data_IF_334302416343
#
_entry.id   IF_334302416343
#
_cell.length_a   1.000
_cell.length_b   1.000
_cell.length_c   1.000
_cell.angle_alpha   90.00
_cell.angle_beta   90.00
_cell.angle_gamma   90.00
#
_symmetry.space_group_name_H-M   'P 1'
#
loop_
_entity.id
_entity.type
_entity.pdbx_description
1 polymer ?
#
# COMPACT_ATOMS: atom_id res chain seq x y z
N UNK A 1 -50.79 -44.28 -65.10
CA UNK A 1 -51.56 -44.80 -63.84
C UNK A 1 -50.68 -45.11 -63.08
N UNK A 2 -51.09 -44.22 -61.75
CA UNK A 2 -50.95 -43.89 -60.46
C UNK A 2 -49.35 -44.35 -59.59
N UNK A 3 -49.69 -42.74 -59.49
CA UNK A 3 -48.65 -42.36 -57.71
C UNK A 3 -48.98 -43.44 -56.67
N UNK A 4 -47.24 -43.85 -56.14
CA UNK A 4 -47.47 -44.12 -54.72
C UNK A 4 -46.75 -43.16 -53.89
N UNK A 5 -47.49 -42.70 -53.14
CA UNK A 5 -46.78 -41.53 -51.79
C UNK A 5 -45.75 -42.22 -51.14
N UNK A 6 -44.79 -41.32 -50.85
CA UNK A 6 -44.13 -41.44 -49.93
C UNK A 6 -43.97 -40.10 -49.21
N UNK A 7 -44.67 -40.37 -48.06
CA UNK A 7 -45.15 -39.09 -46.59
C UNK A 7 -43.33 -38.55 -46.24
N UNK A 8 -43.44 -37.81 -46.46
CA UNK A 8 -42.43 -37.02 -45.56
C UNK A 8 -43.04 -36.93 -43.63
N UNK A 9 -42.32 -37.56 -42.90
CA UNK A 9 -42.26 -37.30 -41.97
C UNK A 9 -41.33 -36.06 -41.43
N UNK A 10 -41.71 -34.66 -41.17
CA UNK A 10 -41.63 -34.00 -40.51
C UNK A 10 -41.94 -33.80 -39.14
N UNK A 11 -42.01 -34.59 -38.56
CA UNK A 11 -41.64 -34.73 -37.09
C UNK A 11 -40.52 -35.03 -35.78
N UNK A 12 -39.59 -34.60 -35.91
CA UNK A 12 -38.51 -34.41 -34.81
C UNK A 12 -37.89 -33.22 -35.02
N UNK A 13 -37.68 -32.33 -33.30
CA UNK A 13 -36.89 -31.15 -33.37
C UNK A 13 -37.43 -29.77 -33.24
N UNK A 14 -38.39 -29.27 -32.86
CA UNK A 14 -39.06 -28.48 -31.72
C UNK A 14 -38.19 -28.49 -30.42
N UNK A 15 -37.10 -27.70 -30.29
CA UNK A 15 -36.34 -27.37 -28.83
C UNK A 15 -37.39 -26.25 -28.62
N UNK A 16 -38.48 -26.44 -27.76
CA UNK A 16 -39.17 -24.98 -27.37
C UNK A 16 -39.42 -25.85 -26.05
N UNK A 17 -38.57 -25.27 -24.97
CA UNK A 17 -39.36 -25.04 -23.40
C UNK A 17 -41.05 -25.10 -23.41
N UNK A 18 -40.98 -25.90 -22.70
CA UNK A 18 -42.39 -26.17 -22.15
C UNK A 18 -43.09 -24.14 -21.45
N UNK A 19 -43.74 -23.64 -22.14
CA UNK A 19 -44.36 -22.59 -21.62
C UNK A 19 -44.38 -22.42 -19.93
N UNK A 20 -45.25 -23.20 -19.26
CA UNK A 20 -44.90 -23.36 -17.72
C UNK A 20 -44.13 -23.49 -17.12
N UNK A 21 -42.80 -23.55 -17.85
CA UNK A 21 -41.27 -23.96 -17.08
C UNK A 21 -40.50 -22.31 -17.01
N UNK A 22 -41.14 -21.45 -18.49
CA UNK A 22 -40.67 -20.00 -18.56
C UNK A 22 -41.66 -19.02 -17.83
N UNK A 23 -42.32 -19.64 -17.37
CA UNK A 23 -43.33 -18.60 -16.63
C UNK A 23 -43.34 -18.86 -15.22
N UNK A 24 -42.74 -20.36 -14.66
CA UNK A 24 -42.11 -20.42 -13.08
C UNK A 24 -40.76 -19.64 -13.38
N UNK A 25 -39.84 -19.78 -14.05
CA UNK A 25 -39.06 -18.87 -14.27
C UNK A 25 -38.81 -17.36 -14.43
N UNK A 26 -39.56 -16.70 -15.09
CA UNK A 26 -40.04 -15.39 -14.50
C UNK A 26 -40.59 -14.75 -13.53
N UNK A 27 -41.34 -15.91 -12.47
CA UNK A 27 -41.99 -15.67 -11.44
C UNK A 27 -40.69 -15.55 -10.55
N UNK A 28 -40.05 -16.59 -10.40
CA UNK A 28 -38.79 -16.32 -9.60
C UNK A 28 -38.03 -15.35 -9.63
N UNK A 29 -37.70 -14.93 -10.94
CA UNK A 29 -36.94 -13.96 -11.13
C UNK A 29 -37.55 -12.23 -10.51
N UNK A 30 -38.88 -12.32 -11.22
CA UNK A 30 -39.81 -11.28 -10.42
C UNK A 30 -39.80 -11.19 -9.19
N UNK A 31 -39.92 -12.62 -8.65
CA UNK A 31 -39.45 -12.33 -6.84
C UNK A 31 -38.07 -11.90 -6.58
N UNK A 32 -37.24 -12.57 -6.90
CA UNK A 32 -35.45 -12.10 -7.04
C UNK A 32 -35.35 -10.58 -6.82
N UNK A 33 -35.98 -10.30 -7.91
CA UNK A 33 -36.16 -8.60 -8.57
C UNK A 33 -36.82 -7.87 -7.51
N UNK A 34 -38.00 -7.80 -7.10
CA UNK A 34 -38.82 -7.46 -6.14
C UNK A 34 -38.42 -7.91 -4.64
N UNK A 35 -37.73 -8.92 -4.36
CA UNK A 35 -37.32 -8.89 -2.98
C UNK A 35 -35.52 -8.27 -2.69
N UNK A 36 -35.06 -7.46 -3.90
CA UNK A 36 -34.26 -6.51 -3.54
C UNK A 36 -34.58 -5.30 -3.33
N UNK A 37 -35.83 -4.85 -3.38
CA UNK A 37 -35.99 -3.19 -3.00
C UNK A 37 -36.91 -3.82 -1.68
N UNK A 38 -36.14 -4.03 -0.81
CA UNK A 38 -36.70 -2.92 0.78
C UNK A 38 -35.38 -3.66 1.86
N UNK A 39 -33.68 -3.28 2.05
CA UNK A 39 -33.16 -3.20 2.76
C UNK A 39 -31.75 -2.60 2.06
N UNK A 40 -31.66 -1.22 2.53
CA UNK A 40 -30.55 -0.34 2.40
C UNK A 40 -29.29 -0.41 2.15
N UNK A 41 -29.09 -0.38 0.88
CA UNK A 41 -27.96 0.01 0.51
C UNK A 41 -27.50 0.68 1.35
N UNK A 42 -26.12 1.35 1.40
CA UNK A 42 -25.05 1.75 2.25
C UNK A 42 -25.42 3.44 1.36
N UNK A 43 -25.88 4.11 1.27
CA UNK A 43 -25.91 5.49 0.56
C UNK A 43 -24.13 5.84 0.40
N UNK A 44 -23.48 5.55 -0.46
CA UNK A 44 -22.03 6.07 0.01
C UNK A 44 -22.41 7.39 -1.06
N UNK A 45 -22.50 8.24 0.29
CA UNK A 45 -22.03 10.24 -0.35
C UNK A 45 -21.20 9.89 -0.86
N UNK A 46 -20.92 9.50 -2.50
CA UNK A 46 -20.05 9.78 -3.24
C UNK A 46 -19.94 11.45 -3.41
N UNK A 47 -19.03 11.65 -2.86
CA UNK A 47 -18.53 13.47 -3.12
C UNK A 47 -18.86 13.70 -4.77
N UNK A 48 -19.70 14.55 -4.86
CA UNK A 48 -19.50 14.73 -6.39
C UNK A 48 -18.46 15.88 -6.73
N UNK A 49 -17.26 16.09 -5.87
CA UNK A 49 -15.71 16.38 -6.66
C UNK A 49 -14.94 14.93 -7.06
N UNK A 50 -15.49 13.62 -6.86
CA UNK A 50 -14.43 12.65 -7.00
C UNK A 50 -14.92 12.34 -8.58
N UNK A 51 -15.30 12.44 -9.03
CA UNK A 51 -16.54 12.46 -10.15
C UNK A 51 -15.55 12.79 -11.41
N UNK A 52 -14.76 14.06 -11.37
CA UNK A 52 -14.34 15.39 -12.54
C UNK A 52 -13.35 14.88 -13.31
N UNK A 53 -12.38 13.43 -12.66
CA UNK A 53 -11.35 12.95 -13.10
C UNK A 53 -11.28 12.03 -14.56
N UNK A 54 -12.98 11.50 -14.43
CA UNK A 54 -13.07 10.11 -15.53
C UNK A 54 -14.42 10.56 -16.18
N UNK A 55 -14.48 12.21 -16.16
CA UNK A 55 -15.38 12.62 -17.22
C UNK A 55 -14.73 13.70 -18.69
N UNK A 56 -13.58 12.89 -18.84
CA UNK A 56 -13.35 13.81 -19.83
C UNK A 56 -14.73 12.59 -21.44
N UNK A 57 -15.63 13.29 -21.44
CA UNK A 57 -16.80 12.78 -22.27
C UNK A 57 -15.83 12.16 -24.09
N UNK A 58 -14.37 12.75 -24.10
CA UNK A 58 -13.88 12.15 -24.67
C UNK A 58 -13.73 10.50 -24.67
N UNK A 59 -13.43 9.90 -23.54
CA UNK A 59 -12.62 8.71 -23.83
C UNK A 59 -13.51 7.65 -23.50
N UNK A 60 -14.92 7.94 -23.35
CA UNK A 60 -16.49 7.02 -23.18
C UNK A 60 -16.62 6.74 -24.44
N UNK A 61 -15.95 7.42 -25.67
CA UNK A 61 -16.54 7.20 -26.98
C UNK A 61 -15.75 5.74 -27.87
N UNK A 62 -14.55 5.70 -27.65
CA UNK A 62 -14.16 4.43 -28.14
C UNK A 62 -13.56 3.27 -26.81
N UNK A 63 -13.99 3.01 -25.96
CA UNK A 63 -13.37 1.89 -24.73
C UNK A 63 -14.51 1.26 -24.76
N UNK A 64 -14.28 0.22 -24.80
CA UNK A 64 -14.93 -1.50 -24.35
C UNK A 64 -15.40 -0.86 -22.69
N UNK A 65 -16.49 -0.76 -22.40
CA UNK A 65 -16.97 -1.05 -21.16
C UNK A 65 -16.19 -1.95 -20.10
N UNK A 66 -16.37 -3.33 -20.26
CA UNK A 66 -15.34 -3.84 -19.47
C UNK A 66 -13.38 -3.38 -19.27
N UNK A 67 -13.07 -2.84 -20.31
CA UNK A 67 -12.02 -2.44 -20.34
C UNK A 67 -11.75 -1.20 -18.93
N UNK A 68 -13.08 -0.06 -19.29
CA UNK A 68 -13.03 1.13 -18.62
C UNK A 68 -13.26 0.42 -16.99
N UNK A 69 -13.91 -0.65 -16.55
CA UNK A 69 -13.57 -0.92 -15.35
C UNK A 69 -12.98 -1.88 -14.60
N UNK A 70 -12.05 -2.16 -15.46
CA UNK A 70 -10.89 -3.20 -15.37
C UNK A 70 -9.98 -2.00 -14.62
N UNK A 71 -9.82 -0.91 -15.76
CA UNK A 71 -9.04 0.47 -15.50
C UNK A 71 -9.52 1.24 -14.33
N UNK A 72 -10.54 1.21 -13.60
CA UNK A 72 -11.16 1.91 -12.64
C UNK A 72 -10.84 1.30 -11.87
N UNK A 73 -10.69 -0.15 -11.51
CA UNK A 73 -10.53 -1.05 -10.37
C UNK A 73 -9.26 -0.99 -10.41
N UNK A 74 -8.30 -1.05 -11.36
CA UNK A 74 -6.53 -1.19 -10.72
C UNK A 74 -6.24 0.56 -10.79
N UNK A 75 -7.01 1.38 -10.70
CA UNK A 75 -6.85 2.65 -10.09
C UNK A 75 -7.13 3.03 -8.51
N UNK A 76 -7.96 2.42 -7.77
CA UNK A 76 -8.77 2.15 -6.85
C UNK A 76 -7.34 1.46 -6.01
N UNK A 77 -7.17 0.62 -6.61
CA UNK A 77 -6.23 -0.40 -6.21
C UNK A 77 -4.60 0.78 -6.10
N UNK A 78 -4.55 1.32 -7.28
CA UNK A 78 -2.95 1.64 -7.17
C UNK A 78 -3.52 2.90 -6.27
N UNK A 79 -4.44 3.79 -6.02
CA UNK A 79 -4.44 4.81 -4.64
C UNK A 79 -4.56 3.80 -3.33
N UNK A 80 -4.85 2.88 -2.96
CA UNK A 80 -4.62 1.90 -1.59
C UNK A 80 -3.18 2.01 -1.87
N UNK A 81 -2.01 1.10 -2.41
CA UNK A 81 -0.94 0.88 -2.53
C UNK A 81 0.01 2.12 -2.54
N UNK A 82 -0.29 3.50 -3.04
CA UNK A 82 0.51 4.92 -3.38
C UNK A 82 -0.24 5.63 -2.04
N UNK A 83 -1.09 4.94 -0.84
CA UNK A 83 -1.72 6.37 0.17
C UNK A 83 -0.89 6.29 0.92
N UNK A 84 0.23 5.29 1.47
CA UNK A 84 1.47 5.54 2.44
C UNK A 84 2.46 6.91 1.56
N UNK A 85 2.50 6.72 0.07
CA UNK A 85 3.52 7.84 -0.27
C UNK A 85 3.79 8.85 0.83
N UNK A 86 2.91 9.35 0.65
CA UNK A 86 2.65 10.70 0.94
C UNK A 86 3.39 10.60 2.77
N UNK A 87 3.32 9.89 3.79
CA UNK A 87 3.62 9.72 4.60
C UNK A 87 5.32 9.31 4.90
N UNK A 88 5.50 8.75 4.23
CA UNK A 88 6.92 8.32 3.79
C UNK A 88 7.86 9.54 3.44
N UNK A 89 7.52 10.58 2.05
CA UNK A 89 7.88 12.00 1.59
C UNK A 89 7.97 13.01 2.79
N UNK A 90 7.19 13.27 3.90
CA UNK A 90 7.01 13.85 4.43
C UNK A 90 7.56 13.27 5.77
N UNK A 91 7.74 12.20 6.13
CA UNK A 91 8.91 11.78 7.27
C UNK A 91 10.34 12.10 6.69
N UNK A 92 10.96 11.74 5.53
CA UNK A 92 11.70 12.16 4.85
C UNK A 92 12.12 13.73 4.84
N UNK A 93 11.07 14.39 4.89
CA UNK A 93 11.33 16.07 4.99
C UNK A 93 11.84 16.18 6.76
N UNK A 94 11.53 15.67 7.68
CA UNK A 94 11.47 15.65 8.74
C UNK A 94 12.50 15.12 9.26
N UNK A 95 13.45 14.32 8.32
CA UNK A 95 14.88 13.63 8.87
C UNK A 95 14.87 12.45 9.50
N UNK A 96 14.00 11.69 8.81
CA UNK A 96 14.11 10.41 8.64
C UNK A 96 15.13 9.63 7.58
N UNK A 97 15.72 8.84 7.95
CA UNK A 97 17.11 8.27 7.08
C UNK A 97 16.37 8.18 5.55
N UNK A 98 17.63 9.21 4.47
CA UNK A 98 17.41 9.41 3.17
C UNK A 98 17.42 8.59 2.97
N UNK A 99 18.30 7.33 2.82
CA UNK A 99 18.23 5.93 1.73
C UNK A 99 17.48 5.42 1.58
N UNK A 100 16.91 5.01 3.21
CA UNK A 100 15.69 3.84 3.46
C UNK A 100 14.35 4.25 3.15
N UNK A 101 14.21 5.46 3.07
CA UNK A 101 12.78 6.22 3.13
C UNK A 101 12.86 6.31 1.61
N UNK A 102 14.02 6.10 0.44
CA UNK A 102 13.78 6.41 -0.84
C UNK A 102 13.71 5.37 -1.23
N UNK A 103 14.24 3.83 -0.51
CA UNK A 103 14.24 2.82 -0.63
C UNK A 103 12.52 1.89 -0.62
N UNK A 104 12.08 2.19 0.31
CA UNK A 104 10.62 2.14 0.47
C UNK A 104 9.91 2.52 -0.39
N UNK A 105 9.93 3.88 -0.68
CA UNK A 105 9.00 4.71 -1.34
C UNK A 105 9.23 3.86 -2.93
N UNK A 106 10.71 3.80 -3.44
CA UNK A 106 10.45 2.95 -4.70
C UNK A 106 9.81 1.57 -5.06
N UNK A 107 10.18 1.13 -4.18
CA UNK A 107 9.73 0.05 -3.93
C UNK A 107 7.60 -0.47 -3.81
N UNK A 108 7.14 0.88 -3.83
CA UNK A 108 5.81 0.76 -4.03
C UNK A 108 5.58 1.44 -5.30
N UNK A 109 6.11 2.39 -5.71
CA UNK A 109 6.13 3.24 -6.86
C UNK A 109 6.02 1.90 -8.31
N UNK A 110 7.46 1.36 -8.40
CA UNK A 110 8.25 0.41 -8.96
C UNK A 110 7.06 -0.26 -9.81
N UNK A 111 6.72 -1.02 -9.08
CA UNK A 111 5.33 -2.29 -9.69
C UNK A 111 4.28 -1.47 -10.32
N UNK A 112 3.92 -0.28 -9.62
CA UNK A 112 2.64 0.48 -10.48
C UNK A 112 3.01 0.99 -11.85
N UNK A 113 4.32 1.11 -11.95
CA UNK A 113 4.88 1.75 -13.21
C UNK A 113 4.64 0.60 -14.57
N UNK A 114 5.18 -0.58 -14.13
CA UNK A 114 4.31 -1.25 -15.31
C UNK A 114 3.36 -1.79 -15.46
N UNK A 115 2.49 -1.69 -14.19
CA UNK A 115 1.11 -2.01 -14.20
C UNK A 115 0.28 -1.16 -14.90
N UNK A 116 0.98 0.21 -15.03
CA UNK A 116 -0.01 1.30 -15.41
C UNK A 116 0.06 1.34 -17.14
N UNK A 117 1.08 1.20 -17.56
CA UNK A 117 1.69 0.89 -18.85
C UNK A 117 0.82 -0.14 -19.33
N UNK A 118 0.89 -1.05 -19.12
CA UNK A 118 -0.29 -2.53 -19.37
C UNK A 118 -1.22 -2.67 -19.64
N UNK A 119 -1.83 -1.38 -18.70
CA UNK A 119 -3.75 -1.11 -18.49
C UNK A 119 -3.71 0.19 -19.22
N UNK A 120 -2.72 0.98 -20.43
CA UNK A 120 -2.98 1.54 -20.87
C UNK A 120 -3.84 2.98 -20.44
N UNK A 121 -3.26 2.89 -18.86
CA UNK A 121 -3.18 4.43 -17.79
C UNK A 121 -2.21 5.12 -18.13
N UNK A 122 -2.17 5.54 -19.62
CA UNK A 122 -0.85 6.51 -19.90
C UNK A 122 -0.53 7.75 -19.11
N UNK A 123 -1.38 8.54 -19.15
CA UNK A 123 -1.22 9.37 -17.65
C UNK A 123 -1.12 9.64 -16.50
N UNK A 124 -1.44 9.01 -16.30
CA UNK A 124 -0.53 8.15 -15.23
C UNK A 124 0.02 7.31 -14.65
N UNK A 125 0.75 6.55 -15.74
CA UNK A 125 1.81 5.63 -16.04
C UNK A 125 3.06 7.17 -16.20
N UNK A 126 2.50 8.14 -17.11
CA UNK A 126 4.03 9.04 -17.50
C UNK A 126 4.37 9.68 -16.30
N UNK A 127 3.45 10.28 -14.68
CA UNK A 127 3.46 10.68 -14.16
C UNK A 127 3.94 10.25 -13.03
N UNK A 128 3.59 8.51 -12.45
CA UNK A 128 4.26 8.27 -11.77
C UNK A 128 5.53 7.77 -12.31
N UNK A 129 6.30 7.12 -13.74
CA UNK A 129 7.61 7.41 -14.07
C UNK A 129 8.21 8.57 -14.04
N UNK A 130 7.66 9.38 -14.38
CA UNK A 130 8.71 10.52 -13.81
C UNK A 130 9.00 10.75 -12.55
N UNK A 131 8.11 10.59 -10.98
CA UNK A 131 8.35 10.74 -9.88
C UNK A 131 9.18 9.42 -9.48
N UNK A 132 8.97 8.13 -10.61
CA UNK A 132 10.45 7.86 -10.05
C UNK A 132 11.42 7.93 -10.27
N UNK A 133 11.61 8.39 -11.38
CA UNK A 133 12.87 8.99 -12.18
C UNK A 133 13.60 9.67 -11.06
N UNK A 134 12.78 10.63 -10.35
CA UNK A 134 13.27 11.42 -9.65
C UNK A 134 13.59 10.83 -7.98
N UNK A 135 12.85 9.76 -7.84
CA UNK A 135 13.01 8.37 -6.55
C UNK A 135 14.84 8.01 -7.16
N UNK A 136 14.70 7.83 -8.23
CA UNK A 136 16.09 7.35 -8.71
C UNK A 136 17.41 8.08 -8.62
N UNK A 137 16.79 9.16 -9.28
CA UNK A 137 17.79 10.51 -9.21
C UNK A 137 17.98 11.05 -8.08
N UNK A 138 17.09 10.84 -6.97
CA UNK A 138 17.52 11.36 -5.67
C UNK A 138 18.47 10.45 -4.48
N UNK A 139 18.40 9.22 -5.11
CA UNK A 139 18.79 7.94 -4.15
C UNK A 139 20.62 7.93 -5.25
N UNK A 140 20.91 8.65 -6.06
CA UNK A 140 22.08 8.81 -6.97
C UNK A 140 23.00 10.12 -5.92
N UNK A 141 22.21 10.37 -5.30
CA UNK A 141 22.65 12.22 -5.03
C UNK A 141 23.56 11.63 -3.87
N UNK A 142 24.91 12.11 -3.46
CA UNK A 142 25.98 11.73 -2.57
C UNK A 142 26.26 13.33 -1.89
N UNK A 143 26.03 13.97 -2.55
CA UNK A 143 26.45 15.46 -2.05
C UNK A 143 24.90 15.96 -1.20
N UNK A 144 25.58 16.45 0.52
CA UNK A 144 24.59 16.97 1.27
C UNK A 144 23.88 18.06 1.18
N UNK A 145 24.23 18.76 0.17
CA UNK A 145 23.76 19.73 -0.27
C UNK A 145 22.25 19.89 -0.86
N UNK A 146 22.92 18.85 -2.12
CA UNK A 146 22.05 18.11 -2.98
C UNK A 146 21.24 17.39 -2.79
N UNK A 147 21.37 16.47 -1.53
CA UNK A 147 19.99 15.49 -0.86
C UNK A 147 19.13 17.00 -0.23
N UNK A 148 19.34 18.02 0.06
CA UNK A 148 18.40 18.98 0.93
C UNK A 148 17.80 19.33 -0.38
N UNK A 149 17.95 19.81 -1.74
CA UNK A 149 17.59 20.12 -2.71
C UNK A 149 16.29 19.29 -3.75
N UNK A 150 16.96 17.54 -3.34
CA UNK A 150 16.33 16.74 -3.50
C UNK A 150 15.11 16.35 -2.58
N UNK A 151 15.11 16.51 -1.41
CA UNK A 151 14.17 16.60 0.02
C UNK A 151 12.50 17.34 -0.64
N UNK A 152 13.24 18.81 -1.05
CA UNK A 152 12.27 19.75 -1.55
C UNK A 152 11.40 19.62 -2.90
N UNK A 153 12.48 18.87 -3.62
CA UNK A 153 12.27 18.61 -5.43
C UNK A 153 11.02 17.50 -5.09
N UNK A 154 11.32 16.33 -4.17
CA UNK A 154 10.39 15.01 -4.21
C UNK A 154 9.19 15.30 -2.74
N UNK A 155 9.10 16.39 -2.17
CA UNK A 155 7.99 16.57 -1.40
C UNK A 155 7.40 17.07 -2.31
N UNK A 156 7.69 18.38 -3.23
CA UNK A 156 6.63 18.87 -4.35
C UNK A 156 5.93 17.71 -5.27
N UNK A 157 6.99 17.16 -6.01
CA UNK A 157 6.60 16.04 -7.07
C UNK A 157 5.79 15.14 -6.23
N UNK A 158 5.68 15.13 -4.81
CA UNK A 158 5.22 13.66 -4.06
C UNK A 158 3.47 14.98 -3.71
N UNK A 159 3.30 15.73 -3.85
CA UNK A 159 2.05 16.53 -3.42
C UNK A 159 1.38 16.78 -4.78
N UNK A 160 1.86 16.72 -6.12
CA UNK A 160 1.35 16.76 -7.09
C UNK A 160 0.92 15.02 -7.80
N UNK A 161 1.48 14.29 -7.06
CA UNK A 161 1.25 12.66 -7.02
C UNK A 161 0.08 12.45 -6.34
N UNK A 162 -0.02 13.28 -5.18
CA UNK A 162 -1.30 12.91 -4.34
C UNK A 162 -2.14 13.90 -4.77
N UNK A 163 -2.05 14.78 -5.11
CA UNK A 163 -3.55 15.61 -5.78
C UNK A 163 -4.12 14.67 -6.99
N UNK A 164 -3.15 13.96 -8.21
CA UNK A 164 -3.59 13.41 -9.35
C UNK A 164 -4.35 12.12 -8.96
N UNK A 165 -3.50 11.58 -8.38
CA UNK A 165 -4.14 10.46 -8.02
C UNK A 165 -5.17 10.63 -6.20
N UNK A 166 -5.80 11.28 -6.25
CA UNK A 166 -6.47 11.85 -4.89
C UNK A 166 -6.10 11.31 -4.05
N UNK A 167 -4.91 10.79 -3.58
CA UNK A 167 -4.51 10.07 -2.38
C UNK A 167 -4.68 11.05 -1.20
N UNK A 168 -5.69 10.33 -0.20
CA UNK A 168 -6.08 10.66 0.99
C UNK A 168 -4.70 10.43 2.46
N UNK A 169 -3.99 11.07 2.94
CA UNK A 169 -3.07 10.79 3.21
C UNK A 169 -3.09 11.36 5.16
N UNK A 170 -3.20 10.89 5.72
CA UNK A 170 -3.34 11.04 7.43
C UNK A 170 -1.79 10.33 7.94
N UNK A 171 -1.01 11.12 8.13
CA UNK A 171 0.55 10.33 8.37
C UNK A 171 0.77 10.90 9.75
N UNK A 172 1.37 9.55 10.51
CA UNK A 172 1.97 9.40 11.51
C UNK A 172 3.30 9.32 11.52
N UNK A 173 4.84 10.63 11.82
CA UNK A 173 5.93 9.80 11.87
C UNK A 173 6.25 8.42 12.13
N UNK A 174 5.95 8.30 13.71
CA UNK A 174 6.32 7.43 14.29
C UNK A 174 5.67 5.89 14.04
N UNK A 175 4.92 6.06 13.58
CA UNK A 175 4.90 4.71 12.52
C UNK A 175 5.70 4.11 10.72
N UNK A 176 5.47 5.45 10.17
CA UNK A 176 7.13 5.41 9.25
C UNK A 176 8.70 4.97 9.83
N UNK A 177 8.74 5.30 11.01
CA UNK A 177 9.99 5.53 11.56
C UNK A 177 9.95 3.87 12.15
N UNK A 178 8.84 3.31 13.16
CA UNK A 178 8.88 2.09 12.82
C UNK A 178 8.67 1.09 11.91
N UNK A 179 8.46 1.46 10.52
CA UNK A 179 8.57 0.78 9.55
C UNK A 179 9.97 0.99 8.94
N UNK A 180 10.31 1.53 9.13
CA UNK A 180 11.74 1.78 8.16
C UNK A 180 13.18 0.73 9.18
N UNK A 181 12.73 0.94 10.55
CA UNK A 181 13.69 0.36 11.26
C UNK A 181 13.01 -1.10 11.08
N UNK A 182 12.05 -2.02 10.63
CA UNK A 182 11.39 -3.28 10.39
C UNK A 182 12.08 -3.43 9.52
N UNK A 183 12.07 -2.23 8.42
CA UNK A 183 12.61 -3.10 6.71
C UNK A 183 13.99 -2.98 7.03
N UNK A 184 15.25 -1.93 7.73
CA UNK A 184 16.29 -2.52 7.80
C UNK A 184 16.50 -4.46 8.46
N UNK A 185 15.72 -5.03 9.58
CA UNK A 185 15.60 -5.93 10.23
C UNK A 185 15.05 -7.12 9.09
N UNK A 186 14.44 -6.71 8.40
CA UNK A 186 13.94 -7.48 6.99
C UNK A 186 15.02 -7.77 5.75
N UNK A 187 15.68 -6.48 5.62
CA UNK A 187 16.95 -6.60 4.55
C UNK A 187 17.94 -7.47 4.66
N UNK A 188 18.33 -7.52 6.18
CA UNK A 188 19.79 -8.48 6.62
C UNK A 188 19.12 -9.71 7.56
N UNK A 189 17.99 -9.85 7.37
CA UNK A 189 17.59 -11.35 7.31
C UNK A 189 18.30 -12.11 6.52
N UNK A 190 18.97 -13.53 7.03
CA UNK A 190 19.66 -14.62 6.19
C UNK A 190 18.37 -15.20 5.53
N UNK A 191 17.08 -15.60 5.74
CA UNK A 191 15.87 -15.98 5.33
C UNK A 191 15.24 -15.37 4.37
N UNK A 192 15.58 -13.85 4.18
CA UNK A 192 14.79 -13.52 3.02
C UNK A 192 15.16 -12.62 2.02
N UNK A 193 14.97 -12.92 0.84
CA UNK A 193 15.44 -12.23 -0.52
C UNK A 193 14.96 -10.76 -0.65
N UNK A 194 16.12 -9.96 -1.24
CA UNK A 194 15.71 -8.91 -1.58
C UNK A 194 14.42 -8.80 -2.53
N UNK A 195 14.37 -9.83 -3.22
CA UNK A 195 13.12 -9.96 -3.67
C UNK A 195 11.70 -9.66 -3.02
N UNK A 196 12.19 -10.57 -1.79
CA UNK A 196 10.47 -10.83 -1.06
C UNK A 196 10.51 -9.41 -0.15
N UNK A 197 11.45 -8.63 0.21
CA UNK A 197 10.99 -7.59 0.53
C UNK A 197 10.62 -6.41 -0.25
N UNK A 198 11.18 -6.40 -1.39
CA UNK A 198 10.54 -5.85 -2.44
C UNK A 198 9.16 -6.02 -2.77
N UNK A 199 8.87 -7.39 -2.72
CA UNK A 199 6.93 -8.12 -2.97
C UNK A 199 6.47 -7.28 -1.72
N UNK A 200 7.06 -7.48 -0.82
CA UNK A 200 6.43 -7.21 0.84
C UNK A 200 6.04 -5.92 0.73
N UNK A 201 7.16 -5.05 0.55
CA UNK A 201 6.89 -3.18 0.62
C UNK A 201 6.05 -3.05 -0.43
N UNK A 202 6.09 -3.37 -1.76
CA UNK A 202 5.00 -3.25 -2.67
C UNK A 202 3.22 -3.15 -2.69
N UNK A 203 2.91 -3.94 -1.67
CA UNK A 203 1.83 -4.03 -1.18
C UNK A 203 1.26 -2.64 -0.23
N UNK A 204 1.72 -1.68 -0.35
CA UNK A 204 1.82 -0.67 0.39
C UNK A 204 1.11 -0.35 1.69
N UNK A 205 2.59 -1.15 2.66
CA UNK A 205 1.90 -1.52 3.84
C UNK A 205 2.11 -0.12 5.00
N UNK A 206 1.07 0.01 5.59
CA UNK A 206 0.76 1.40 5.74
C UNK A 206 1.41 1.38 7.16
N UNK A 207 1.31 0.71 8.19
CA UNK A 207 2.15 0.26 9.59
C UNK A 207 2.26 -0.98 9.65
N UNK A 208 2.92 -1.46 11.15
CA UNK A 208 3.07 -2.81 11.72
C UNK A 208 1.68 -3.12 12.09
N UNK A 209 1.00 -1.65 13.09
CA UNK A 209 -0.18 -2.48 13.43
C UNK A 209 -1.03 -3.33 12.11
N UNK A 210 -1.04 -2.78 10.77
CA UNK A 210 -1.87 -3.08 9.59
C UNK A 210 -1.32 -4.42 9.83
N UNK A 211 -0.20 -4.46 9.61
CA UNK A 211 0.70 -5.78 9.70
C UNK A 211 -0.02 -7.28 10.19
N UNK A 212 -0.14 -6.74 11.76
CA UNK A 212 -0.92 -7.72 12.59
C UNK A 212 -2.07 -8.02 12.50
N UNK A 213 -2.99 -7.25 12.18
CA UNK A 213 -4.08 -7.50 11.52
C UNK A 213 -4.62 -8.21 10.40
N UNK A 214 -3.41 -8.37 9.28
CA UNK A 214 -3.71 -8.28 8.26
C UNK A 214 -3.86 -10.10 8.41
N UNK A 215 -4.14 -11.01 7.55
CA UNK A 215 -3.84 -12.55 7.46
C UNK A 215 -2.83 -13.08 6.79
N UNK A 216 -2.50 -14.23 6.82
CA UNK A 216 -1.23 -14.67 6.48
C UNK A 216 -1.57 -15.04 5.09
N UNK A 217 -2.76 -15.68 4.78
CA UNK A 217 -3.20 -15.74 3.70
C UNK A 217 -3.24 -14.25 2.60
N UNK A 218 -3.84 -13.73 2.86
CA UNK A 218 -4.05 -12.15 2.34
C UNK A 218 -2.63 -11.61 2.28
N UNK A 219 -1.73 -11.36 3.24
CA UNK A 219 -0.35 -11.05 2.72
C UNK A 219 -0.05 -11.79 2.15
N UNK A 220 0.53 -13.32 1.95
CA UNK A 220 1.02 -14.18 1.10
C UNK A 220 0.02 -13.82 -0.56
N UNK A 221 -0.96 -13.80 -0.67
CA UNK A 221 -1.66 -13.29 -2.14
C UNK A 221 -1.11 -11.98 -2.52
N UNK A 222 -1.68 -10.99 -1.33
CA UNK A 222 -0.94 -9.44 -2.22
C UNK A 222 0.52 -9.64 -2.80
N UNK A 223 1.24 -10.14 -2.27
CA UNK A 223 2.64 -9.80 -2.25
C UNK A 223 3.60 -10.57 -2.65
N UNK A 224 2.94 -12.25 -2.90
CA UNK A 224 3.71 -13.45 -4.11
C UNK A 224 4.27 -13.75 -3.69
N UNK A 225 4.71 -14.14 -2.16
CA UNK A 225 5.48 -14.55 -1.44
C UNK A 225 4.85 -15.85 -0.15
N UNK A 226 5.80 -16.75 -0.53
CA UNK A 226 5.23 -17.76 0.29
C UNK A 226 4.77 -17.69 1.40
N UNK A 227 4.15 -18.91 1.84
CA UNK A 227 3.43 -18.93 3.73
C UNK A 227 4.71 -18.77 4.74
N UNK A 228 5.85 -19.77 4.17
CA UNK A 228 6.71 -19.81 5.00
C UNK A 228 7.18 -18.54 5.51
N UNK A 229 7.85 -17.82 4.75
CA UNK A 229 8.26 -16.46 4.61
C UNK A 229 7.33 -15.50 5.06
N UNK A 230 5.85 -15.67 4.86
CA UNK A 230 5.09 -14.75 5.65
C UNK A 230 5.60 -15.00 7.42
N UNK A 231 5.21 -16.09 7.79
CA UNK A 231 5.54 -16.78 8.67
C UNK A 231 6.83 -15.87 9.57
N UNK A 232 7.87 -16.47 8.96
CA UNK A 232 9.29 -15.76 9.43
C UNK A 232 8.76 -14.10 9.64
N UNK A 233 8.77 -13.10 8.40
CA UNK A 233 8.35 -12.03 8.45
C UNK A 233 7.42 -11.50 10.14
N UNK A 234 6.44 -12.41 10.10
CA UNK A 234 5.23 -12.09 11.02
C UNK A 234 6.18 -12.49 12.39
N UNK A 235 7.31 -13.47 12.37
CA UNK A 235 8.03 -13.82 13.64
C UNK A 235 8.75 -12.63 14.07
N UNK A 236 9.27 -11.93 13.01
CA UNK A 236 10.34 -10.72 12.91
C UNK A 236 9.14 -9.56 13.14
N UNK A 237 8.23 -9.58 12.87
CA UNK A 237 7.22 -7.98 13.43
C UNK A 237 6.70 -8.51 15.03
N UNK A 238 6.62 -9.67 15.41
CA UNK A 238 6.49 -10.02 17.04
C UNK A 238 7.50 -9.36 17.79
N UNK A 239 9.08 -10.04 17.20
CA UNK A 239 10.00 -9.59 18.04
C UNK A 239 10.25 -8.12 18.06
N UNK A 240 10.23 -7.59 16.61
CA UNK A 240 10.88 -6.41 16.73
C UNK A 240 9.54 -5.35 17.18
N UNK A 241 8.29 -5.62 17.35
CA UNK A 241 7.34 -4.86 18.41
C UNK A 241 7.53 -5.08 19.83
N UNK A 242 7.98 -6.58 20.23
CA UNK A 242 8.52 -6.32 21.40
C UNK A 242 9.65 -5.56 22.57
N UNK A 243 10.63 -5.70 21.11
CA UNK A 243 11.57 -4.41 21.33
C UNK A 243 11.57 -3.15 21.28
N UNK A 244 10.40 -2.25 20.42
CA UNK A 244 9.69 -1.06 20.73
C UNK A 244 9.07 -1.02 21.95
N UNK A 245 8.67 -2.05 22.89
CA UNK A 245 7.60 -1.56 23.46
C UNK A 245 8.85 -1.48 24.86
N UNK A 246 9.63 -2.32 25.21
CA UNK A 246 10.81 -2.34 26.03
C UNK A 246 11.45 -0.84 25.98
N UNK A 247 11.83 -0.90 24.54
CA UNK A 247 12.38 1.02 24.09
C UNK A 247 12.11 2.17 24.86
N UNK A 248 10.16 2.21 24.81
CA UNK A 248 9.47 3.04 25.72
C UNK A 248 9.31 2.93 26.91
N UNK A 249 9.01 1.55 27.78
CA UNK A 249 9.18 1.29 29.26
C UNK A 249 10.60 1.91 29.62
N UNK A 250 11.89 1.61 29.00
CA UNK A 250 12.87 2.33 29.49
C UNK A 250 12.69 3.87 29.43
N UNK A 251 12.57 4.24 28.07
CA UNK A 251 12.03 5.78 28.40
C UNK A 251 11.33 6.53 28.93
N UNK A 252 10.36 5.70 29.20
CA UNK A 252 9.32 6.14 30.55
C UNK A 252 10.10 5.99 32.31
N UNK A 253 10.80 5.21 32.25
CA UNK A 253 11.23 5.00 33.82
C UNK A 253 12.86 6.04 33.94
N UNK A 254 13.11 6.66 32.29
CA UNK A 254 14.49 7.72 32.63
C UNK A 254 13.63 9.00 32.89
N UNK A 255 12.64 8.95 31.67
CA UNK A 255 11.74 10.76 31.87
C UNK A 255 11.29 10.40 33.39
N UNK A 256 10.89 9.29 34.20
CA UNK A 256 10.04 9.39 35.50
C UNK A 256 11.22 9.76 36.68
N UNK A 257 12.49 9.14 36.41
CA UNK A 257 13.77 9.29 37.34
C UNK A 257 14.72 10.51 37.45
N UNK A 258 14.13 11.49 35.68
CA UNK A 258 14.81 13.07 35.93
C UNK A 258 13.69 13.65 36.13
N UNK A 259 12.42 13.45 36.75
CA UNK A 259 11.83 14.72 37.56
C UNK A 259 12.02 14.39 38.77
N UNK A 260 12.51 15.82 39.27
CA UNK A 260 13.38 15.98 40.59
C UNK A 260 12.15 15.86 41.56
N UNK A 261 11.95 14.75 42.61
CA UNK A 261 11.26 14.81 43.44
C UNK A 261 10.98 16.33 44.53
N UNK A 262 11.24 17.09 43.92
CA UNK A 262 10.90 18.56 45.04
C UNK A 262 10.17 18.20 45.82
N UNK A 263 10.28 18.13 46.89
CA UNK A 263 9.94 18.51 47.99
C UNK A 263 10.35 19.53 48.19
N UNK A 264 9.01 20.55 48.98
CA UNK A 264 9.31 22.28 49.24
C UNK A 264 9.94 23.62 47.98
N UNK A 265 9.10 24.44 47.85
CA UNK A 265 9.13 25.82 47.46
C UNK A 265 9.80 26.52 46.79
N UNK A 266 9.97 27.06 45.51
CA UNK A 266 9.85 28.32 45.38
C UNK A 266 10.83 28.33 43.73
N UNK A 267 10.55 29.20 43.08
CA UNK A 267 10.92 30.13 42.04
C UNK A 267 11.04 29.33 40.13
N UNK A 268 10.43 29.12 39.99
CA UNK A 268 9.88 29.68 38.43
C UNK A 268 11.51 30.17 37.43
N UNK A 269 12.18 29.24 36.77
CA UNK A 269 12.81 29.52 35.82
C UNK A 269 12.37 27.76 34.61
N UNK A 270 11.60 28.57 33.94
CA UNK A 270 11.70 27.65 32.82
C UNK A 270 12.99 27.43 31.86
N UNK A 271 13.64 26.25 31.97
CA UNK A 271 14.62 25.50 31.33
C UNK A 271 13.66 25.02 29.77
N UNK A 272 14.25 25.44 28.99
CA UNK A 272 13.92 24.97 27.37
C UNK A 272 15.10 24.09 27.56
N UNK A 273 14.45 22.73 27.72
CA UNK A 273 15.18 21.33 27.22
C UNK A 273 14.91 21.00 26.17
N UNK A 274 16.20 21.34 24.95
CA UNK A 274 16.36 21.22 23.33
C UNK A 274 16.20 19.73 23.36
N UNK A 275 15.32 19.12 22.35
CA UNK A 275 14.57 17.97 22.04
C UNK A 275 15.59 17.10 21.53
N UNK A 276 16.79 17.14 21.03
CA UNK A 276 17.44 16.61 19.90
C UNK A 276 19.01 15.99 20.02
N UNK A 277 18.66 14.91 21.19
CA UNK A 277 19.31 13.96 21.80
C UNK A 277 18.98 12.53 21.33
N UNK A 278 18.60 12.38 20.45
CA UNK A 278 17.98 11.28 19.83
C UNK A 278 19.63 10.07 19.92
N UNK A 279 19.32 8.83 20.72
CA UNK A 279 20.16 7.52 20.98
C UNK A 279 19.56 6.99 19.89
N UNK A 280 19.84 6.45 18.90
CA UNK A 280 19.94 5.54 17.82
C UNK A 280 19.96 3.97 18.68
N UNK A 281 18.91 2.97 18.16
CA UNK A 281 19.31 2.02 19.06
C UNK A 281 20.06 1.22 18.08
N UNK A 282 20.38 1.87 16.89
CA UNK A 282 20.98 0.65 16.18
C UNK A 282 22.26 0.30 17.02
N UNK A 283 23.08 0.84 17.75
CA UNK A 283 24.82 0.50 18.17
C UNK A 283 24.78 -0.47 19.10
N UNK A 284 24.44 -1.62 19.25
CA UNK A 284 24.60 -3.04 19.59
C UNK A 284 24.69 -4.56 19.09
N UNK A 285 25.10 -4.31 18.41
CA UNK A 285 26.07 -5.20 17.41
C UNK A 285 27.80 -5.43 16.66
N UNK A 286 28.50 -5.73 18.52
CA UNK A 286 29.57 -5.83 18.42
C UNK A 286 29.99 -7.53 17.67
N UNK A 287 30.25 -6.85 16.22
CA UNK A 287 30.93 -8.50 15.49
C UNK A 287 32.05 -8.19 15.34
N UNK A 288 33.00 -8.83 16.51
CA UNK A 288 34.44 -8.79 16.22
C UNK A 288 34.68 -9.74 14.98
N UNK A 289 36.01 -8.73 14.04
CA UNK A 289 36.17 -9.82 13.10
C UNK A 289 37.28 -10.72 13.82
N UNK A 290 36.77 -12.19 13.13
CA UNK A 290 37.63 -13.47 12.97
C UNK A 290 39.23 -12.64 12.86
N UNK A 291 39.80 -13.93 13.88
CA UNK A 291 41.45 -13.28 13.91
C UNK A 291 41.26 -14.06 12.59
N UNK A 292 42.53 -13.83 11.70
CA UNK A 292 42.61 -15.30 10.51
C UNK A 292 44.06 -15.33 11.29
N UNK A 293 44.21 -16.84 11.25
CA UNK A 293 44.91 -17.64 12.05
C UNK A 293 45.95 -17.80 10.63
N UNK A 294 47.43 -17.13 11.12
CA UNK A 294 48.57 -18.03 10.64
C UNK A 294 49.00 -19.09 10.81
N UNK A 295 48.75 -20.28 10.48
CA UNK A 295 49.53 -21.46 10.78
C UNK A 295 49.97 -22.22 9.40
#
# INVERSE_FOLDING_TARGET
MKEDLFIRDESMLSDELPDDLLEEIDLALGEAISGVREDKSPELELDPEEFQFISDETFLAETDYGTFEMQKTFLEMAKQVLAPLGRYIKAFVQGEDYWLTLEVSEMMVSPLVSQLEQVELTEHYEKLSFFRALLLLAKGERDPQGQKVMKNVLKKSSKEIEKFFQLKSRGSRVAVKNLLGFYRLLKYSDVLTDLDVRRFFAVGIPSLTWLKKTHDQELASLSGISMEKIAVIRDLTKEYMVSLKEARLIRSDQLAAAIPQNHSSESSRSVMIDRDFILDPGYAFNVDPLKSSES
#
